data_IF_995374721488
#
_entry.id   IF_995374721488
#
_cell.length_a   1.000
_cell.length_b   1.000
_cell.length_c   1.000
_cell.angle_alpha   90.00
_cell.angle_beta   90.00
_cell.angle_gamma   90.00
#
_symmetry.space_group_name_H-M   'P 1'
#
loop_
_entity.id
_entity.type
_entity.pdbx_description
1 polymer ?
#
# COMPACT_ATOMS: atom_id res chain seq x y z
N UNK A 1 3.30 -32.27 14.69
CA UNK A 1 4.46 -30.84 15.12
C UNK A 1 3.06 -29.55 14.19
N UNK A 2 2.90 -28.84 15.15
CA UNK A 2 1.57 -27.49 14.63
C UNK A 2 2.95 -26.19 14.46
N UNK A 3 3.50 -26.40 12.92
CA UNK A 3 4.21 -25.35 12.57
C UNK A 3 3.61 -25.43 10.95
N UNK A 4 2.29 -24.74 11.17
CA UNK A 4 1.65 -23.64 10.28
C UNK A 4 2.65 -22.72 9.79
N UNK A 5 3.97 -22.64 9.36
CA UNK A 5 4.68 -21.45 8.77
C UNK A 5 3.62 -20.73 8.04
N UNK A 6 2.42 -19.85 8.47
CA UNK A 6 1.40 -19.22 8.22
C UNK A 6 2.19 -18.21 7.28
N UNK A 7 2.46 -18.54 5.81
CA UNK A 7 2.86 -16.74 4.94
C UNK A 7 2.06 -15.71 5.46
N UNK A 8 2.58 -14.81 5.94
CA UNK A 8 2.17 -13.58 6.23
C UNK A 8 2.12 -12.89 5.50
N UNK A 9 1.18 -12.21 4.73
CA UNK A 9 0.45 -11.92 3.62
C UNK A 9 1.10 -10.15 3.67
N UNK A 10 2.12 -9.76 2.53
CA UNK A 10 2.68 -8.74 2.31
C UNK A 10 1.77 -7.59 2.87
N UNK A 11 2.19 -6.17 3.77
CA UNK A 11 1.21 -5.50 4.06
C UNK A 11 1.13 -4.66 3.17
N UNK A 12 0.46 -3.46 2.89
CA UNK A 12 0.28 -2.48 2.24
C UNK A 12 1.23 -1.64 2.42
N UNK A 13 1.37 -0.97 0.92
CA UNK A 13 2.77 -0.88 0.68
C UNK A 13 3.97 -1.78 0.27
N UNK A 14 4.00 -3.46 0.20
CA UNK A 14 4.91 -3.85 0.72
C UNK A 14 4.13 -5.29 -0.59
N UNK A 15 5.88 -5.66 -1.21
CA UNK A 15 4.87 -6.76 -2.32
C UNK A 15 6.21 -7.77 -2.16
N UNK A 16 6.13 -8.63 -2.93
CA UNK A 16 7.20 -9.96 -2.80
C UNK A 16 7.13 -10.79 -4.42
N UNK A 17 8.25 -10.25 -4.96
CA UNK A 17 8.11 -11.09 -6.54
C UNK A 17 9.04 -12.19 -6.38
N UNK A 18 9.79 -12.68 -5.70
CA UNK A 18 10.44 -13.53 -5.97
C UNK A 18 10.48 -14.61 -4.69
N UNK A 19 10.73 -15.63 -4.74
CA UNK A 19 10.77 -16.98 -3.55
C UNK A 19 11.75 -16.99 -3.15
N UNK A 20 13.24 -16.08 -3.54
CA UNK A 20 13.94 -16.02 -2.40
C UNK A 20 13.99 -14.67 -1.90
N UNK A 21 13.73 -14.21 -2.18
CA UNK A 21 12.84 -12.47 -0.95
C UNK A 21 12.50 -13.00 0.27
N UNK A 22 13.28 -13.16 1.62
CA UNK A 22 12.70 -13.83 2.87
C UNK A 22 11.96 -12.24 3.48
N UNK A 23 11.79 -11.43 3.19
CA UNK A 23 11.05 -10.19 3.85
C UNK A 23 9.93 -9.62 2.27
N UNK A 24 9.04 -9.10 2.41
CA UNK A 24 8.48 -8.26 1.73
C UNK A 24 9.38 -6.34 1.26
N UNK A 25 9.13 -6.18 0.15
CA UNK A 25 9.82 -5.20 -0.42
C UNK A 25 8.63 -4.06 -0.62
N UNK A 26 9.46 -2.43 0.33
CA UNK A 26 8.78 -1.84 0.08
C UNK A 26 8.40 -1.09 -1.52
N UNK A 27 7.05 -0.82 -1.61
CA UNK A 27 6.68 0.21 -2.99
C UNK A 27 7.79 1.72 -3.14
N UNK A 28 7.83 1.92 -4.60
CA UNK A 28 8.88 3.23 -4.82
C UNK A 28 7.91 4.17 -4.31
N UNK A 29 8.52 5.18 -3.94
CA UNK A 29 8.00 6.81 -3.11
C UNK A 29 6.84 6.98 -4.20
N UNK A 30 6.01 7.53 -3.54
CA UNK A 30 4.48 8.33 -4.22
C UNK A 30 3.65 6.72 -4.31
N UNK A 31 4.22 5.93 -4.28
CA UNK A 31 3.26 4.32 -4.28
C UNK A 31 3.10 3.86 -3.56
N UNK A 32 1.93 3.04 -3.12
CA UNK A 32 1.51 1.48 -2.66
C UNK A 32 0.53 0.65 -3.48
N UNK A 33 0.62 -0.67 -3.01
CA UNK A 33 -0.14 -1.77 -2.95
C UNK A 33 -1.38 -1.05 -2.44
N UNK A 34 -2.38 -1.76 -3.71
CA UNK A 34 -3.94 -1.78 -3.31
C UNK A 34 -4.26 -2.28 -1.95
N UNK A 35 -3.63 -3.48 -1.90
CA UNK A 35 -4.14 -4.80 -0.50
C UNK A 35 -2.86 -5.44 0.31
N UNK A 36 -3.19 -6.23 0.85
CA UNK A 36 -2.44 -7.01 1.64
C UNK A 36 -1.81 -8.44 0.39
N UNK A 37 -0.98 -8.91 0.68
CA UNK A 37 -0.23 -10.00 -0.12
C UNK A 37 -0.07 -9.52 -1.27
N UNK A 38 0.80 -8.26 -1.88
CA UNK A 38 0.95 -8.21 -3.17
C UNK A 38 2.23 -9.12 -3.39
N UNK A 39 2.49 -9.65 -4.90
CA UNK A 39 3.35 -10.91 -5.10
C UNK A 39 4.06 -9.83 -6.74
N UNK A 40 4.02 -8.59 -6.32
CA UNK A 40 4.28 -7.63 -7.86
C UNK A 40 4.74 -6.53 -7.81
N UNK A 41 5.66 -6.15 -7.96
CA UNK A 41 6.05 -4.37 -8.18
C UNK A 41 5.16 -3.75 -9.40
N UNK A 42 4.55 -4.31 -9.64
CA UNK A 42 3.40 -4.01 -10.68
C UNK A 42 2.33 -3.39 -10.21
N UNK A 43 1.85 -4.12 -8.34
CA UNK A 43 0.75 -3.69 -7.73
C UNK A 43 1.35 -2.48 -6.95
N UNK A 44 2.57 -1.82 -6.86
CA UNK A 44 2.62 -0.65 -6.78
C UNK A 44 2.19 0.25 -7.30
N UNK A 45 0.65 0.64 -7.75
CA UNK A 45 0.20 1.60 -8.70
C UNK A 45 -0.82 2.30 -7.92
N UNK A 46 -0.96 2.48 -6.40
CA UNK A 46 -2.29 3.34 -5.75
C UNK A 46 -1.16 4.35 -4.88
N UNK A 47 -1.57 5.35 -5.02
CA UNK A 47 -1.01 6.87 -4.90
C UNK A 47 -0.80 6.48 -3.42
N UNK A 48 -0.03 6.85 -2.80
CA UNK A 48 0.03 7.01 -0.85
C UNK A 48 0.03 8.73 -0.97
N UNK A 49 -1.45 8.58 -0.49
CA UNK A 49 -2.00 9.73 -0.11
C UNK A 49 -1.60 9.72 1.53
N UNK A 50 -0.61 9.65 2.30
CA UNK A 50 -0.71 9.52 3.88
C UNK A 50 -0.25 10.89 4.53
N UNK A 51 -0.46 11.59 3.24
CA UNK A 51 0.34 13.35 3.91
C UNK A 51 -1.18 13.72 5.22
N UNK A 52 -1.19 14.54 5.88
CA UNK A 52 -2.55 15.13 6.87
C UNK A 52 -2.70 15.72 5.62
N UNK A 53 -4.66 15.72 5.63
CA UNK A 53 -5.53 16.26 5.26
C UNK A 53 -5.39 16.16 3.83
N UNK A 54 -4.61 15.27 3.10
CA UNK A 54 -4.89 14.92 1.95
C UNK A 54 -5.65 13.41 1.82
N UNK A 55 -6.32 13.35 0.97
CA UNK A 55 -7.62 12.13 0.10
C UNK A 55 -6.90 11.31 -1.32
N UNK A 56 -7.24 10.22 -1.25
CA UNK A 56 -7.11 9.57 -2.38
C UNK A 56 -8.04 9.72 -3.06
N UNK A 57 -8.25 10.75 -4.37
CA UNK A 57 -8.98 10.69 -5.46
C UNK A 57 -9.47 9.03 -6.08
N UNK A 58 -10.26 8.35 -5.78
CA UNK A 58 -10.87 7.35 -6.70
C UNK A 58 -10.25 6.80 -8.28
N UNK A 59 -11.15 7.91 -8.30
CA UNK A 59 -10.94 8.37 -10.16
C UNK A 59 -9.92 8.63 -11.09
N UNK A 60 -9.12 9.15 -10.10
CA UNK A 60 -8.05 9.88 -10.72
C UNK A 60 -6.46 9.66 -9.92
N UNK A 61 -7.03 8.41 -8.91
CA UNK A 61 -5.63 8.21 -8.23
C UNK A 61 -5.04 8.91 -7.39
N UNK A 62 -4.82 10.28 -7.29
CA UNK A 62 -4.02 11.38 -7.01
C UNK A 62 -4.38 11.86 -5.88
N UNK A 63 -3.58 12.44 -5.16
CA UNK A 63 -3.82 12.56 -3.46
C UNK A 63 -4.26 14.23 -4.11
N UNK A 64 -5.76 14.27 -3.27
CA UNK A 64 -6.47 15.98 -3.51
C UNK A 64 -6.07 16.35 -1.94
N UNK A 65 -6.69 17.48 -1.78
CA UNK A 65 -6.69 18.17 -0.40
C UNK A 65 -8.27 18.09 0.00
N UNK A 66 -8.01 17.64 1.30
CA UNK A 66 -9.58 17.83 1.90
C UNK A 66 -10.01 19.41 1.88
N UNK A 67 -11.42 19.72 1.37
CA UNK A 67 -11.69 20.78 1.58
C UNK A 67 -12.18 21.70 3.32
N UNK A 68 -11.35 22.54 3.48
CA UNK A 68 -11.13 22.80 4.81
C UNK A 68 -12.08 22.92 5.71
N UNK A 69 -11.93 22.43 7.10
CA UNK A 69 -12.81 21.98 7.89
C UNK A 69 -13.00 20.24 7.99
N UNK A 70 -12.43 19.80 6.79
CA UNK A 70 -12.72 18.27 6.39
C UNK A 70 -11.34 17.37 6.88
N UNK A 71 -10.94 16.45 7.33
CA UNK A 71 -9.96 15.31 7.51
C UNK A 71 -10.51 14.41 6.90
N UNK A 72 -9.17 13.51 6.39
CA UNK A 72 -9.62 12.20 5.77
C UNK A 72 -8.90 11.23 7.43
N UNK A 73 -9.30 10.13 7.83
CA UNK A 73 -8.82 9.18 8.46
C UNK A 73 -8.03 7.92 7.76
N UNK A 74 -8.23 7.98 6.58
CA UNK A 74 -7.77 6.66 6.04
C UNK A 74 -6.50 7.05 5.51
N UNK A 75 -5.47 5.67 5.81
CA UNK A 75 -4.41 6.09 6.08
C UNK A 75 -3.93 5.87 4.07
N UNK A 76 -4.81 5.64 3.03
CA UNK A 76 -4.44 5.02 1.98
C UNK A 76 -5.20 5.48 1.33
#
# INVERSE_FOLDING_TARGET
SDQTKSCIPCPVGYYRNMSLQISCVLCPVDFITPGLGSSSLSNCNTRNCTKPGEYRNPTSNQCEICPVGTYNSEKW
#
